data_IF_239501649921
#
_entry.id   IF_239501649921
#
_cell.length_a   1.000
_cell.length_b   1.000
_cell.length_c   1.000
_cell.angle_alpha   90.00
_cell.angle_beta   90.00
_cell.angle_gamma   90.00
#
_symmetry.space_group_name_H-M   'P 1'
#
loop_
_entity.id
_entity.type
_entity.pdbx_description
1 polymer ?
#
# COMPACT_ATOMS: atom_id res chain seq x y z
N UNK A 1 -32.36 12.17 -27.17
CA UNK A 1 -32.36 11.97 -26.00
C UNK A 1 -31.67 10.96 -25.80
N UNK A 2 -30.23 11.15 -25.29
CA UNK A 2 -29.25 10.16 -24.88
C UNK A 2 -30.04 9.75 -23.70
N UNK A 3 -30.28 8.44 -23.12
CA UNK A 3 -30.15 7.25 -22.24
C UNK A 3 -29.09 7.67 -21.02
N UNK A 4 -28.12 8.08 -20.34
CA UNK A 4 -26.86 7.91 -19.17
C UNK A 4 -27.54 6.85 -18.69
N UNK A 5 -26.99 5.29 -18.75
CA UNK A 5 -26.84 4.33 -18.31
C UNK A 5 -25.87 4.78 -16.97
N UNK A 6 -26.45 4.70 -15.80
CA UNK A 6 -25.95 4.98 -14.77
C UNK A 6 -25.96 3.16 -14.00
N UNK A 7 -24.52 2.92 -14.46
CA UNK A 7 -23.84 1.52 -14.13
C UNK A 7 -23.96 2.00 -12.12
N UNK A 8 -24.77 1.31 -11.48
CA UNK A 8 -24.14 1.50 -10.05
C UNK A 8 -23.17 0.39 -10.03
N UNK A 9 -22.40 0.75 -9.77
CA UNK A 9 -21.43 -0.19 -9.07
C UNK A 9 -21.67 -0.82 -7.94
N UNK A 10 -22.09 -2.26 -8.04
CA UNK A 10 -22.76 -3.15 -6.77
C UNK A 10 -21.53 -2.94 -5.60
N UNK A 11 -21.03 -2.38 -4.82
CA UNK A 11 -19.97 -2.94 -3.90
C UNK A 11 -20.43 -3.87 -3.94
N UNK A 12 -20.10 -4.93 -3.92
CA UNK A 12 -20.43 -6.21 -2.69
C UNK A 12 -19.39 -6.09 -1.83
N UNK A 13 -19.67 -5.55 -0.47
CA UNK A 13 -19.21 -5.62 0.69
C UNK A 13 -19.54 -7.44 1.25
N UNK A 14 -18.25 -7.74 0.86
CA UNK A 14 -17.70 -9.26 1.46
C UNK A 14 -17.82 -8.84 3.13
N UNK A 15 -18.91 -9.46 3.80
CA UNK A 15 -18.01 -9.47 4.99
C UNK A 15 -16.85 -10.31 4.98
N UNK A 16 -16.00 -9.00 5.15
CA UNK A 16 -14.52 -10.01 5.96
C UNK A 16 -15.33 -10.54 7.56
N UNK A 17 -15.20 -11.66 7.57
CA UNK A 17 -15.71 -12.18 8.77
C UNK A 17 -14.88 -11.94 9.81
N UNK A 18 -14.63 -11.79 10.94
CA UNK A 18 -14.18 -11.12 11.95
C UNK A 18 -13.27 -11.97 12.46
N UNK A 19 -12.27 -12.07 12.13
CA UNK A 19 -10.80 -12.65 12.10
C UNK A 19 -10.10 -11.66 13.17
N UNK A 20 -9.31 -11.98 13.75
CA UNK A 20 -8.16 -11.22 14.82
C UNK A 20 -7.60 -10.65 13.60
N UNK A 21 -7.64 -9.58 13.36
CA UNK A 21 -6.45 -9.09 12.35
C UNK A 21 -5.63 -8.66 13.09
N UNK A 22 -4.37 -9.73 12.55
CA UNK A 22 -3.56 -9.41 13.69
C UNK A 22 -2.28 -8.50 12.63
N UNK A 23 -2.36 -7.57 13.37
CA UNK A 23 -1.04 -6.51 12.73
C UNK A 23 0.20 -7.17 12.50
N UNK A 24 0.56 -6.42 11.25
CA UNK A 24 1.80 -6.84 10.58
C UNK A 24 2.85 -6.44 12.24
N UNK A 25 3.97 -6.75 11.77
CA UNK A 25 5.33 -6.80 12.91
C UNK A 25 5.97 -5.20 12.74
N UNK A 26 5.55 -4.88 10.82
CA UNK A 26 6.47 -3.49 10.54
C UNK A 26 5.40 -2.65 11.29
N UNK A 27 3.83 -2.63 10.98
CA UNK A 27 2.64 -1.54 11.69
C UNK A 27 3.29 -1.64 13.33
N UNK A 28 3.41 -2.72 13.92
CA UNK A 28 3.32 -3.29 15.84
C UNK A 28 4.64 -2.53 15.92
N UNK A 29 6.36 -2.16 15.01
CA UNK A 29 7.18 -1.56 15.36
C UNK A 29 7.18 0.23 15.21
N UNK A 30 6.45 0.11 14.05
CA UNK A 30 5.55 1.65 14.00
C UNK A 30 5.13 2.46 15.04
N UNK A 31 4.24 1.58 15.25
CA UNK A 31 3.07 2.18 16.73
C UNK A 31 4.14 2.92 17.75
N UNK A 32 5.08 1.45 18.05
CA UNK A 32 5.68 1.38 19.05
C UNK A 32 6.56 2.66 19.18
N UNK A 33 7.74 2.82 17.79
CA UNK A 33 8.14 4.16 17.78
C UNK A 33 7.59 5.38 17.85
N UNK A 34 6.10 5.16 17.54
CA UNK A 34 5.39 6.78 17.78
C UNK A 34 5.14 6.96 18.77
N UNK A 35 4.67 6.05 19.71
CA UNK A 35 4.47 5.81 21.52
C UNK A 35 5.69 6.56 22.09
N UNK A 36 6.69 6.09 21.48
CA UNK A 36 8.31 7.06 22.13
C UNK A 36 8.59 8.32 21.93
N UNK A 37 8.07 8.78 20.73
CA UNK A 37 8.02 10.22 20.31
C UNK A 37 7.07 10.52 19.66
N UNK A 38 5.88 11.17 20.49
CA UNK A 38 4.75 11.55 19.57
C UNK A 38 4.86 12.73 19.11
N UNK A 39 6.30 13.39 18.81
CA UNK A 39 6.08 15.19 18.06
C UNK A 39 6.11 14.62 16.68
N UNK A 40 5.74 15.25 16.27
CA UNK A 40 5.29 15.60 14.12
C UNK A 40 6.50 15.02 13.51
N UNK A 41 8.18 15.02 14.28
CA UNK A 41 9.29 14.54 13.52
C UNK A 41 9.21 13.22 14.21
N UNK A 42 8.87 12.79 14.75
CA UNK A 42 9.42 11.60 15.86
C UNK A 42 8.28 10.62 15.14
N UNK A 43 6.99 10.65 14.46
CA UNK A 43 6.18 10.05 13.95
C UNK A 43 6.29 9.92 12.55
N UNK A 44 6.86 11.52 11.54
CA UNK A 44 7.63 10.81 10.63
C UNK A 44 8.90 9.97 10.57
N UNK A 45 9.64 9.72 11.52
CA UNK A 45 10.69 9.09 11.16
C UNK A 45 10.28 7.45 11.72
N UNK A 46 9.22 7.57 12.70
CA UNK A 46 8.72 5.76 12.47
C UNK A 46 7.88 5.35 11.33
N UNK A 47 6.95 6.44 10.60
CA UNK A 47 6.61 6.27 9.33
C UNK A 47 7.91 6.02 8.25
N UNK A 48 8.77 7.01 8.00
CA UNK A 48 9.80 6.24 7.12
C UNK A 48 10.30 5.13 7.72
N UNK A 49 11.00 4.68 8.64
CA UNK A 49 11.31 3.47 8.83
C UNK A 49 10.50 1.96 8.60
N UNK A 50 9.29 2.34 8.87
CA UNK A 50 8.63 1.14 8.72
C UNK A 50 8.20 1.36 6.91
N UNK A 51 8.25 2.57 6.26
CA UNK A 51 7.88 2.51 4.86
C UNK A 51 9.47 1.74 3.82
N UNK A 52 10.27 2.08 4.58
CA UNK A 52 11.86 1.16 4.02
C UNK A 52 11.76 -0.34 4.19
N UNK A 53 11.01 -0.80 5.37
CA UNK A 53 10.77 -2.20 5.56
C UNK A 53 9.64 -2.84 4.75
N UNK A 54 8.38 -1.47 4.33
CA UNK A 54 7.78 -2.15 3.08
C UNK A 54 8.19 -2.23 1.87
N UNK A 55 9.07 -1.33 1.35
CA UNK A 55 10.12 -1.50 0.42
C UNK A 55 10.90 -2.80 0.09
N UNK A 56 11.73 -2.89 1.07
CA UNK A 56 12.47 -4.15 1.60
C UNK A 56 11.65 -5.55 0.73
N UNK A 57 10.24 -5.65 1.82
CA UNK A 57 9.70 -6.81 1.61
C UNK A 57 8.37 -6.77 0.11
N UNK A 58 8.47 -5.59 -0.88
CA UNK A 58 8.16 -5.24 -1.93
C UNK A 58 8.96 -6.23 -2.92
N UNK A 59 10.16 -5.77 -2.57
CA UNK A 59 11.71 -6.21 -3.15
C UNK A 59 11.42 -7.83 -3.20
N UNK A 60 11.54 -8.37 -2.14
CA UNK A 60 11.55 -9.73 -1.93
C UNK A 60 10.03 -10.46 -2.51
N UNK A 61 8.65 -9.95 -2.13
CA UNK A 61 8.06 -10.63 -2.98
C UNK A 61 7.90 -10.68 -4.37
N UNK A 62 8.69 -9.53 -5.28
CA UNK A 62 8.57 -8.98 -6.60
C UNK A 62 9.73 -10.77 -6.60
N UNK A 63 11.26 -10.14 -6.56
CA UNK A 63 12.01 -11.55 -6.55
C UNK A 63 11.09 -12.99 -6.20
N UNK A 64 10.38 -13.30 -5.68
CA UNK A 64 9.81 -14.70 -5.14
C UNK A 64 8.84 -14.85 -6.53
N UNK A 65 8.35 -14.00 -6.90
CA UNK A 65 7.02 -14.56 -8.25
C UNK A 65 7.99 -14.45 -9.54
N UNK A 66 8.90 -13.67 -9.68
CA UNK A 66 10.07 -14.40 -10.79
C UNK A 66 10.28 -15.10 -10.63
N UNK A 67 10.61 -15.72 -9.68
CA UNK A 67 11.03 -16.96 -9.45
C UNK A 67 10.58 -18.57 -9.73
N UNK A 68 8.54 -18.11 -9.35
CA UNK A 68 7.67 -19.17 -9.16
C UNK A 68 6.79 -19.05 -10.26
N UNK A 69 6.65 -17.78 -10.90
CA UNK A 69 5.69 -17.34 -12.32
C UNK A 69 6.05 -18.07 -13.29
N UNK A 70 5.03 -18.86 -14.48
CA UNK A 70 5.28 -18.77 -15.38
C UNK A 70 5.86 -17.43 -16.57
N UNK A 71 6.87 -17.43 -17.42
CA UNK A 71 7.58 -16.44 -17.84
C UNK A 71 6.73 -15.14 -18.42
N UNK A 72 5.12 -15.93 -19.10
CA UNK A 72 4.32 -16.07 -19.72
C UNK A 72 3.42 -14.59 -18.67
N UNK A 73 2.96 -15.54 -17.66
CA UNK A 73 2.25 -14.92 -16.12
C UNK A 73 3.01 -13.91 -15.98
N UNK A 74 4.55 -13.51 -15.60
CA UNK A 74 5.43 -12.60 -15.39
C UNK A 74 5.57 -11.89 -15.97
N UNK A 75 5.37 -11.82 -17.40
CA UNK A 75 5.88 -10.71 -18.52
C UNK A 75 3.80 -9.87 -18.29
N UNK A 76 3.38 -10.07 -17.66
CA UNK A 76 1.75 -9.22 -17.38
C UNK A 76 1.95 -8.42 -16.06
N UNK A 77 2.18 -9.67 -15.22
CA UNK A 77 2.51 -8.66 -13.87
C UNK A 77 3.64 -7.43 -13.83
N UNK A 78 4.62 -7.65 -14.84
CA UNK A 78 5.67 -6.71 -15.01
C UNK A 78 4.82 -5.21 -15.85
N UNK A 79 3.90 -5.57 -16.50
CA UNK A 79 2.96 -4.77 -17.08
C UNK A 79 2.21 -4.03 -15.82
N UNK A 80 1.64 -4.70 -15.24
CA UNK A 80 1.18 -4.49 -14.18
C UNK A 80 1.53 -3.80 -12.94
N UNK A 81 3.30 -3.91 -12.98
CA UNK A 81 4.06 -2.94 -12.12
C UNK A 81 4.32 -1.88 -12.50
N UNK A 82 4.46 -1.88 -13.68
CA UNK A 82 4.99 -0.58 -14.51
C UNK A 82 3.85 0.64 -14.29
N UNK A 83 2.59 -0.09 -14.71
CA UNK A 83 1.55 0.70 -14.61
C UNK A 83 1.12 1.35 -13.17
N UNK A 84 1.42 0.09 -11.46
CA UNK A 84 1.50 0.89 -11.01
C UNK A 84 2.27 2.00 -10.09
N UNK A 85 3.78 2.10 -10.71
CA UNK A 85 4.73 2.52 -10.39
C UNK A 85 4.31 4.31 -11.10
N UNK A 86 3.53 3.99 -12.10
CA UNK A 86 2.93 5.76 -12.57
C UNK A 86 2.11 5.90 -12.30
N UNK A 87 0.83 5.38 -11.41
CA UNK A 87 -0.35 5.58 -10.57
C UNK A 87 0.34 5.85 -9.10
N UNK A 88 1.25 5.24 -8.78
CA UNK A 88 2.21 5.39 -6.84
C UNK A 88 2.24 6.94 -7.07
N UNK A 89 3.24 7.47 -8.40
CA UNK A 89 3.72 8.80 -8.27
C UNK A 89 3.06 9.67 -8.59
N UNK A 90 2.15 9.69 -9.42
CA UNK A 90 0.42 10.54 -9.67
C UNK A 90 0.27 10.73 -8.36
N UNK A 91 0.06 9.48 -7.60
CA UNK A 91 -0.77 9.63 -6.43
C UNK A 91 -0.45 10.31 -5.03
N UNK A 92 1.05 10.60 -5.13
CA UNK A 92 2.19 11.13 -4.21
C UNK A 92 1.61 12.87 -4.80
N UNK A 93 2.07 12.65 -5.71
CA UNK A 93 1.77 14.53 -6.48
C UNK A 93 0.64 14.80 -5.74
N UNK A 94 -0.99 14.06 -5.74
CA UNK A 94 -2.32 14.40 -5.32
C UNK A 94 -2.05 14.77 -4.13
N UNK A 95 -1.61 13.84 -3.12
CA UNK A 95 -1.49 13.48 -1.84
C UNK A 95 -0.54 15.04 -1.32
N UNK A 96 0.45 15.76 -2.11
CA UNK A 96 1.43 16.33 -1.77
C UNK A 96 0.28 17.98 -2.04
N UNK A 97 -0.62 17.81 -3.51
CA UNK A 97 -1.28 19.29 -3.64
C UNK A 97 -2.63 19.16 -2.61
N UNK A 98 -2.80 18.18 -2.15
CA UNK A 98 -4.11 18.48 -1.31
C UNK A 98 -3.65 18.38 0.02
N UNK A 99 -2.33 17.81 1.11
CA UNK A 99 -2.17 17.75 2.22
C UNK A 99 -1.50 19.14 2.70
N UNK A 100 -0.98 20.11 1.72
CA UNK A 100 -0.15 21.12 1.39
C UNK A 100 -0.83 22.39 1.98
N UNK A 101 -2.23 22.19 1.49
CA UNK A 101 -3.43 23.63 2.03
C UNK A 101 -3.96 22.83 2.79
N UNK A 102 -3.60 22.04 3.71
CA UNK A 102 -4.05 21.56 5.02
C UNK A 102 -3.46 22.42 6.47
N UNK A 103 -4.09 22.86 7.32
CA UNK A 103 -3.68 23.61 8.47
C UNK A 103 -3.51 22.36 9.60
N UNK A 104 -2.34 22.79 10.46
CA UNK A 104 -1.61 22.39 11.68
C UNK A 104 -0.59 21.16 11.51
N UNK A 105 0.31 20.91 11.89
CA UNK A 105 1.18 20.13 11.84
C UNK A 105 0.93 18.56 11.92
N UNK A 106 -0.38 17.86 12.41
CA UNK A 106 -0.99 16.71 12.26
C UNK A 106 -0.77 16.11 11.14
N UNK A 107 -0.99 16.52 9.76
CA UNK A 107 -1.27 16.70 8.51
C UNK A 107 -0.08 16.05 7.51
N UNK A 108 1.16 16.81 8.66
CA UNK A 108 2.47 16.08 8.05
C UNK A 108 2.82 14.65 8.00
N UNK A 109 2.51 14.01 9.30
CA UNK A 109 2.78 12.33 9.48
C UNK A 109 0.93 11.81 8.77
N UNK A 110 0.13 12.14 8.51
CA UNK A 110 -1.09 11.73 7.93
C UNK A 110 -0.41 11.45 6.31
N UNK A 111 0.24 12.58 6.00
CA UNK A 111 0.44 12.89 4.07
C UNK A 111 1.49 11.90 4.10
N UNK A 112 2.76 11.09 4.51
CA UNK A 112 3.65 10.58 4.99
C UNK A 112 3.27 8.89 5.38
N UNK A 113 2.57 8.93 6.04
CA UNK A 113 1.66 7.74 5.60
C UNK A 113 0.66 7.25 4.91
N UNK A 114 -0.31 8.10 4.53
CA UNK A 114 -0.63 7.93 3.15
C UNK A 114 0.38 7.46 1.95
N UNK A 115 1.29 7.98 1.77
CA UNK A 115 2.34 7.53 0.75
C UNK A 115 3.07 5.88 1.03
N UNK A 116 3.46 5.94 2.74
CA UNK A 116 3.82 4.39 2.62
C UNK A 116 2.41 3.33 2.36
N UNK A 117 1.40 3.75 2.87
CA UNK A 117 0.33 2.66 2.67
C UNK A 117 -0.10 2.42 1.06
N UNK A 118 0.39 3.29 0.18
CA UNK A 118 0.69 2.90 -1.20
C UNK A 118 1.25 1.68 -1.65
N UNK A 119 2.73 1.82 -1.09
CA UNK A 119 3.40 0.63 -0.81
C UNK A 119 3.18 -0.94 0.09
N UNK A 120 2.73 -0.79 1.21
CA UNK A 120 2.29 -1.44 2.12
C UNK A 120 0.95 -2.43 0.81
N UNK A 121 -0.05 -1.39 0.83
CA UNK A 121 -0.90 -1.95 0.04
C UNK A 121 -0.45 -3.20 -1.48
N UNK A 122 0.37 -2.50 -2.13
CA UNK A 122 1.05 -3.28 -3.15
C UNK A 122 1.66 -4.72 -2.90
N UNK A 123 2.60 -4.38 -1.73
CA UNK A 123 3.05 -5.32 -0.92
C UNK A 123 2.08 -6.26 -0.53
N UNK A 124 0.89 -6.37 -0.27
CA UNK A 124 0.15 -7.28 0.12
C UNK A 124 -0.71 -7.75 -1.31
N UNK A 125 -1.05 -6.98 -2.12
CA UNK A 125 -1.18 -7.41 -3.10
C UNK A 125 -0.40 -8.81 -4.01
N UNK A 126 0.79 -8.54 -3.83
CA UNK A 126 1.87 -9.76 -4.75
C UNK A 126 1.91 -10.52 -3.36
N UNK A 127 2.09 -10.28 -2.04
CA UNK A 127 1.89 -11.65 -1.28
C UNK A 127 0.73 -12.65 -1.52
N UNK A 128 -0.56 -11.88 -1.84
CA UNK A 128 -1.49 -12.36 -2.20
C UNK A 128 -1.76 -13.93 -2.98
N UNK A 129 -0.77 -13.02 -4.66
CA UNK A 129 -0.73 -13.57 -5.61
C UNK A 129 0.43 -15.10 -5.54
N UNK A 130 1.34 -14.57 -4.81
CA UNK A 130 2.48 -15.65 -4.24
C UNK A 130 1.24 -16.58 -3.37
N UNK A 131 0.62 -16.35 -2.32
CA UNK A 131 -0.61 -17.60 -1.82
C UNK A 131 -1.53 -18.05 -2.73
N UNK A 132 -1.47 -17.74 -3.97
CA UNK A 132 -2.50 -18.34 -4.99
C UNK A 132 -1.34 -19.41 -5.58
N UNK A 133 -0.39 -18.75 -5.79
CA UNK A 133 0.54 -19.82 -6.56
C UNK A 133 0.95 -21.07 -5.98
N UNK A 134 0.93 -20.85 -4.87
CA UNK A 134 1.65 -22.09 -3.77
C UNK A 134 0.21 -23.33 -3.35
N UNK A 135 -1.03 -22.53 -4.14
CA UNK A 135 -2.18 -23.63 -3.70
C UNK A 135 -2.28 -24.27 -5.76
N UNK A 136 -1.62 -24.34 -6.49
CA UNK A 136 -1.35 -24.80 -7.79
C UNK A 136 -0.55 -25.81 -7.72
#
# INVERSE_FOLDING_TARGET
MKKLLFIAAILFSIPRGEGIEVKDPIDIAMDAAMDRNSSTAGMCEAIAAAHEKWEERLNEAWAKLKKKMPADEFAELQKAQRAWIAYRDLQIKSYEATYSKMDGTIWIPISVSAVMNLTKERVQDLESLLGLLDER
#
